data_IF_410442819321
#
_entry.id   IF_410442819321
#
_cell.length_a   1.000
_cell.length_b   1.000
_cell.length_c   1.000
_cell.angle_alpha   90.00
_cell.angle_beta   90.00
_cell.angle_gamma   90.00
#
_symmetry.space_group_name_H-M   'P 1'
#
loop_
_entity.id
_entity.type
_entity.pdbx_description
1 polymer ?
#
# COMPACT_ATOMS: atom_id res chain seq x y z
N UNK A 1 -19.70 3.77 -6.61
CA UNK A 1 -18.09 4.59 -6.32
C UNK A 1 -17.40 3.26 -6.68
N UNK A 2 -16.95 2.01 -6.18
CA UNK A 2 -16.03 1.15 -5.80
C UNK A 2 -16.20 0.44 -7.38
N UNK A 3 -17.94 0.15 -7.94
CA UNK A 3 -18.16 -0.62 -9.13
C UNK A 3 -17.36 0.83 -10.57
N UNK A 4 -17.45 2.09 -10.09
CA UNK A 4 -16.76 2.87 -10.93
C UNK A 4 -15.44 2.99 -10.66
N UNK A 5 -14.69 2.80 -9.62
CA UNK A 5 -13.46 3.07 -9.65
C UNK A 5 -12.45 1.48 -10.52
N UNK A 6 -13.66 0.49 -10.09
CA UNK A 6 -13.04 -1.13 -10.87
C UNK A 6 -13.63 -1.27 -12.60
N UNK A 7 -14.52 -0.28 -12.90
CA UNK A 7 -14.32 -0.19 -14.26
C UNK A 7 -13.61 0.90 -14.66
N UNK A 8 -13.31 1.49 -14.00
CA UNK A 8 -11.89 2.45 -14.68
C UNK A 8 -10.60 1.70 -14.72
N UNK A 9 -10.26 1.12 -13.80
CA UNK A 9 -9.08 0.08 -13.61
C UNK A 9 -9.00 -0.88 -14.69
N UNK A 10 -10.59 -1.51 -15.09
CA UNK A 10 -10.51 -2.58 -16.28
C UNK A 10 -10.63 -1.78 -17.51
N UNK A 11 -10.95 -0.79 -17.64
CA UNK A 11 -10.72 -0.14 -19.23
C UNK A 11 -9.51 0.40 -19.02
N UNK A 12 -8.46 0.98 -18.29
CA UNK A 12 -7.08 1.18 -18.41
C UNK A 12 -6.52 0.41 -18.39
N UNK A 13 -6.64 -1.21 -17.87
CA UNK A 13 -5.78 -2.39 -18.45
C UNK A 13 -6.42 -2.35 -19.68
N UNK A 14 -7.50 -2.57 -20.42
CA UNK A 14 -7.52 -3.09 -21.21
C UNK A 14 -7.48 -1.85 -23.01
N UNK A 15 -6.75 -0.88 -22.45
CA UNK A 15 -6.72 0.52 -23.43
C UNK A 15 -5.08 0.40 -23.46
N UNK A 16 -4.49 0.52 -22.25
CA UNK A 16 -2.99 0.79 -22.23
C UNK A 16 -2.27 -0.45 -21.85
N UNK A 17 -2.65 -1.91 -21.15
CA UNK A 17 -1.78 -3.09 -20.95
C UNK A 17 -2.72 -4.41 -21.56
N UNK A 18 -3.07 -4.42 -22.44
CA UNK A 18 -3.74 -5.36 -23.19
C UNK A 18 -2.93 -6.84 -23.00
N UNK A 19 -1.82 -6.30 -23.08
CA UNK A 19 -1.02 -8.14 -22.46
C UNK A 19 -1.31 -8.43 -20.86
N UNK A 20 -1.46 -7.77 -19.64
CA UNK A 20 -2.05 -8.07 -18.79
C UNK A 20 -3.14 -8.62 -18.52
N UNK A 21 -4.49 -7.75 -19.36
CA UNK A 21 -5.42 -8.08 -19.33
C UNK A 21 -5.92 -9.44 -19.92
N UNK A 22 -5.53 -10.17 -21.11
CA UNK A 22 -5.38 -11.05 -21.30
C UNK A 22 -4.67 -12.46 -21.02
N UNK A 23 -3.64 -12.08 -19.92
CA UNK A 23 -2.89 -12.98 -18.95
C UNK A 23 -4.00 -13.15 -18.10
N UNK A 24 -4.38 -14.22 -18.12
CA UNK A 24 -5.46 -14.51 -16.88
C UNK A 24 -4.78 -14.90 -15.46
N UNK A 25 -3.43 -14.79 -15.23
CA UNK A 25 -2.21 -15.20 -14.21
C UNK A 25 -2.25 -13.66 -13.64
N UNK A 26 -1.86 -12.02 -14.30
CA UNK A 26 -1.57 -11.39 -14.01
C UNK A 26 -3.06 -10.56 -13.61
N UNK A 27 -4.19 -10.60 -14.24
CA UNK A 27 -5.60 -9.76 -14.19
C UNK A 27 -5.75 -10.39 -12.42
N UNK A 28 -6.02 -11.99 -12.46
CA UNK A 28 -6.24 -12.87 -11.28
C UNK A 28 -5.03 -12.04 -9.98
N UNK A 29 -4.17 -11.78 -9.98
CA UNK A 29 -2.64 -11.03 -8.76
C UNK A 29 -3.45 -9.81 -8.58
N UNK A 30 -3.62 -9.23 -10.12
CA UNK A 30 -4.43 -7.75 -9.41
C UNK A 30 -5.11 -7.66 -8.79
N UNK A 31 -6.36 -8.71 -9.00
CA UNK A 31 -7.77 -8.36 -8.61
C UNK A 31 -7.64 -9.01 -7.08
N UNK A 32 -6.93 -10.04 -6.95
CA UNK A 32 -6.89 -10.88 -5.17
C UNK A 32 -6.43 -9.74 -4.50
N UNK A 33 -5.01 -9.59 -5.32
CA UNK A 33 -4.66 -7.63 -3.87
C UNK A 33 -5.43 -6.94 -3.86
N UNK A 34 -6.26 -6.37 -4.74
CA UNK A 34 -7.20 -5.51 -4.27
C UNK A 34 -8.13 -5.66 -3.24
N UNK A 35 -9.04 -7.13 -3.60
CA UNK A 35 -9.67 -7.87 -2.72
C UNK A 35 -9.33 -7.95 -1.07
N UNK A 36 -7.88 -8.69 -1.61
CA UNK A 36 -7.58 -9.07 0.12
C UNK A 36 -7.52 -7.80 1.15
N UNK A 37 -6.54 -6.26 0.18
CA UNK A 37 -6.50 -5.11 0.78
C UNK A 37 -7.83 -4.41 1.45
N UNK A 38 -8.33 -4.53 0.47
CA UNK A 38 -10.25 -3.91 0.87
C UNK A 38 -11.07 -4.90 2.14
N UNK A 39 -10.75 -6.31 1.75
CA UNK A 39 -11.68 -6.85 2.78
C UNK A 39 -10.64 -7.25 4.44
N UNK A 40 -9.76 -6.84 4.08
CA UNK A 40 -8.66 -6.76 5.54
C UNK A 40 -8.68 -5.56 6.04
N UNK A 41 -8.95 -4.42 5.91
CA UNK A 41 -8.83 -3.30 6.00
C UNK A 41 -10.76 -3.01 6.56
N UNK A 42 -11.57 -3.30 5.72
CA UNK A 42 -13.25 -3.30 6.36
C UNK A 42 -13.04 -4.47 7.50
N UNK A 43 -12.50 -5.83 7.63
CA UNK A 43 -12.83 -6.04 8.05
C UNK A 43 -11.96 -5.48 9.93
N UNK A 44 -10.62 -4.72 9.55
CA UNK A 44 -10.02 -4.51 11.09
C UNK A 44 -10.92 -3.11 11.41
N UNK A 45 -11.77 -2.53 10.73
CA UNK A 45 -12.42 -1.18 11.31
C UNK A 45 -12.92 -1.58 11.30
N UNK A 46 -14.15 -2.65 10.94
CA UNK A 46 -15.73 -3.03 11.55
C UNK A 46 -15.34 -4.06 12.79
N UNK A 47 -14.46 -4.40 13.30
CA UNK A 47 -14.45 -5.14 14.61
C UNK A 47 -13.62 -4.46 15.10
N UNK A 48 -12.89 -3.28 15.30
CA UNK A 48 -11.98 -2.13 16.00
C UNK A 48 -10.82 -2.92 16.73
N UNK A 49 -9.67 -3.98 15.86
CA UNK A 49 -9.31 -5.08 16.69
C UNK A 49 -7.45 -4.65 16.44
N UNK A 50 -7.52 -3.53 15.54
CA UNK A 50 -5.98 -3.04 15.24
C UNK A 50 -6.33 -1.53 14.48
N UNK A 51 -4.86 -0.41 14.74
CA UNK A 51 -5.00 0.50 13.78
C UNK A 51 -5.06 0.02 12.26
N UNK A 52 -5.29 0.87 11.18
CA UNK A 52 -5.29 0.09 10.32
C UNK A 52 -4.00 0.65 9.52
N UNK A 53 -3.28 1.18 10.60
CA UNK A 53 -1.94 1.63 9.94
C UNK A 53 -0.79 0.80 10.13
N UNK A 54 -1.45 -0.18 10.85
CA UNK A 54 -0.48 -1.52 10.61
C UNK A 54 -0.54 -2.12 9.59
N UNK A 55 -1.62 -1.73 8.70
CA UNK A 55 -1.35 -2.64 7.56
C UNK A 55 -0.34 -2.54 6.39
N UNK A 56 0.50 -3.02 5.87
CA UNK A 56 1.77 -2.84 5.20
C UNK A 56 1.18 -2.32 3.70
N UNK A 57 0.07 -1.32 3.34
CA UNK A 57 -0.32 -1.60 2.07
C UNK A 57 0.85 -1.04 0.91
N UNK A 58 1.97 -0.72 1.58
CA UNK A 58 3.13 -0.18 0.50
C UNK A 58 3.57 -1.54 0.00
N UNK A 59 3.48 -2.92 0.58
CA UNK A 59 3.58 -3.67 -0.09
C UNK A 59 2.75 -4.50 -1.23
N UNK A 60 1.67 -3.41 -1.59
CA UNK A 60 1.03 -4.28 -2.25
C UNK A 60 1.51 -3.54 -3.86
N UNK A 61 1.93 -2.31 -3.84
CA UNK A 61 2.73 -1.56 -5.13
C UNK A 61 4.25 -2.02 -5.43
N UNK A 62 4.73 -2.71 -3.87
CA UNK A 62 5.98 -3.60 -4.58
C UNK A 62 5.99 -4.97 -4.96
N UNK A 63 4.62 -5.49 -5.08
CA UNK A 63 4.69 -7.01 -4.93
C UNK A 63 4.47 -6.84 -6.79
N UNK A 64 3.10 -5.84 -7.00
CA UNK A 64 2.84 -5.79 -8.59
C UNK A 64 4.20 -5.20 -9.36
N UNK A 65 5.04 -4.27 -9.04
CA UNK A 65 6.22 -3.57 -9.47
C UNK A 65 7.00 -5.02 -9.82
N UNK A 66 6.83 -6.20 -9.20
CA UNK A 66 7.93 -6.97 -9.14
C UNK A 66 7.40 -8.08 -10.38
N UNK A 67 6.47 -8.24 -10.19
CA UNK A 67 5.66 -8.91 -11.64
C UNK A 67 5.05 -8.54 -12.45
N UNK A 68 4.91 -7.38 -12.69
CA UNK A 68 4.47 -6.49 -13.87
C UNK A 68 5.32 -4.99 -13.82
N UNK A 69 4.67 -4.00 -13.79
CA UNK A 69 5.60 -2.57 -13.89
C UNK A 69 4.82 -1.67 -13.11
N UNK A 70 6.01 -0.48 -13.20
CA UNK A 70 5.61 0.54 -12.15
C UNK A 70 4.25 1.35 -11.86
N UNK A 71 3.97 1.29 -13.29
CA UNK A 71 3.00 2.51 -13.78
C UNK A 71 1.77 1.42 -12.96
N UNK A 72 1.54 0.14 -13.30
CA UNK A 72 0.37 -0.28 -13.12
C UNK A 72 0.58 -0.80 -11.33
N UNK A 73 1.39 -0.85 -10.61
CA UNK A 73 1.72 -0.68 -9.43
C UNK A 73 1.14 0.30 -8.80
N UNK A 74 1.63 1.65 -9.17
CA UNK A 74 0.96 2.77 -8.58
C UNK A 74 -1.01 3.20 -8.73
N UNK A 75 -0.91 3.09 -10.08
CA UNK A 75 -2.38 2.99 -9.92
C UNK A 75 -3.47 1.52 -9.77
N UNK A 76 -3.22 0.64 -9.43
CA UNK A 76 -3.87 -0.32 -8.25
C UNK A 76 -3.42 0.01 -7.31
N UNK A 77 -2.56 0.51 -6.56
CA UNK A 77 -2.13 0.99 -5.63
C UNK A 77 -3.27 2.34 -4.94
N UNK A 78 -3.32 3.28 -6.26
CA UNK A 78 -4.53 4.56 -5.85
C UNK A 78 -5.28 3.80 -5.42
N UNK A 79 -6.41 2.75 -6.63
CA UNK A 79 -7.14 2.18 -6.48
C UNK A 79 -7.79 1.65 -5.52
N UNK A 80 -7.17 0.72 -4.79
CA UNK A 80 -6.57 0.10 -3.62
C UNK A 80 -7.15 1.13 -2.37
N UNK A 81 -6.17 1.88 -2.44
CA UNK A 81 -6.59 2.73 -1.65
C UNK A 81 -7.48 3.98 -1.09
N UNK A 82 -8.32 4.05 -2.09
CA UNK A 82 -9.41 4.72 -2.76
C UNK A 82 -10.93 3.65 -2.20
N UNK A 83 -10.39 2.66 -2.56
CA UNK A 83 -11.16 1.74 -2.15
C UNK A 83 -11.31 1.14 -0.43
N UNK A 84 -10.23 1.11 0.24
CA UNK A 84 -10.09 1.15 1.26
C UNK A 84 -10.55 1.93 2.21
N UNK A 85 -10.29 3.46 1.80
CA UNK A 85 -10.29 4.52 2.62
C UNK A 85 -11.94 5.13 2.42
N UNK A 86 -13.36 4.22 2.14
CA UNK A 86 -14.46 4.27 2.11
C UNK A 86 -15.33 3.73 3.72
N UNK A 87 -14.20 2.59 3.97
CA UNK A 87 -14.42 2.60 5.41
C UNK A 87 -14.18 3.33 6.90
N UNK A 88 -13.39 4.06 6.47
CA UNK A 88 -12.47 4.96 7.32
C UNK A 88 -13.00 6.35 7.77
N UNK A 89 -13.19 6.51 9.00
CA UNK A 89 -13.60 7.98 9.82
C UNK A 89 -12.89 9.20 8.98
N UNK A 90 -11.47 8.85 9.21
CA UNK A 90 -11.01 10.19 8.65
C UNK A 90 -10.09 10.12 7.05
N UNK A 91 -10.72 9.92 6.03
CA UNK A 91 -10.22 8.94 5.04
C UNK A 91 -8.98 10.27 3.91
N UNK A 92 -9.29 10.91 4.33
CA UNK A 92 -8.23 12.41 3.55
C UNK A 92 -6.80 11.76 3.99
N UNK A 93 -6.60 12.26 5.72
CA UNK A 93 -5.14 11.67 6.47
C UNK A 93 -4.73 10.63 5.45
N UNK A 94 -5.23 8.74 5.81
CA UNK A 94 -5.43 7.60 5.26
C UNK A 94 -4.97 8.25 3.48
N UNK A 95 -5.72 8.73 2.69
CA UNK A 95 -5.19 8.58 1.52
C UNK A 95 -3.62 9.42 1.26
N UNK A 96 -3.80 10.33 1.75
CA UNK A 96 -2.08 11.32 1.70
C UNK A 96 -0.80 10.34 2.05
N UNK A 97 -1.31 9.76 3.29
CA UNK A 97 -0.42 9.00 3.67
C UNK A 97 0.28 8.04 3.40
N UNK A 98 -0.95 7.19 2.53
CA UNK A 98 -0.65 6.01 1.86
C UNK A 98 -0.44 6.13 0.56
N UNK A 99 -0.69 6.83 -0.14
CA UNK A 99 -0.01 7.59 -1.52
C UNK A 99 1.36 7.77 -1.43
N UNK A 100 1.79 8.34 -0.73
CA UNK A 100 3.15 8.83 -0.68
C UNK A 100 3.79 7.94 -0.16
N UNK A 101 3.61 6.66 1.09
CA UNK A 101 4.14 5.58 0.64
C UNK A 101 4.15 4.47 0.60
N UNK A 102 3.58 4.70 -0.71
CA UNK A 102 3.28 3.67 -1.67
C UNK A 102 4.51 3.83 -2.95
N UNK A 103 4.37 5.20 -3.38
CA UNK A 103 5.38 6.53 -4.04
C UNK A 103 6.54 5.91 -4.10
N UNK A 104 7.14 6.27 -2.41
CA UNK A 104 8.71 5.66 -1.73
C UNK A 104 8.83 4.52 -1.97
N UNK A 105 7.91 3.75 -2.25
CA UNK A 105 7.51 2.31 -1.93
C UNK A 105 8.26 1.65 -3.42
N UNK A 106 7.92 1.89 -4.61
CA UNK A 106 8.32 2.15 -5.87
C UNK A 106 9.19 3.04 -6.45
N UNK A 107 9.45 4.27 -5.95
CA UNK A 107 10.64 5.34 -6.43
C UNK A 107 12.04 3.87 -5.65
N UNK A 108 11.58 3.78 -4.34
CA UNK A 108 12.80 3.25 -3.58
C UNK A 108 13.73 1.77 -4.26
N UNK A 109 12.56 0.86 -4.82
CA UNK A 109 13.02 -0.13 -5.33
C UNK A 109 13.90 -0.26 -6.66
N UNK A 110 14.86 -0.26 -6.83
CA UNK A 110 15.54 -0.19 -8.08
C UNK A 110 15.58 -1.62 -8.67
N UNK A 111 16.32 -2.39 -8.23
CA UNK A 111 16.28 -3.99 -8.38
C UNK A 111 16.27 -4.48 -7.43
N UNK A 112 14.79 -5.80 -7.45
CA UNK A 112 15.00 -6.57 -6.30
C UNK A 112 15.95 -7.71 -6.17
N UNK A 113 16.40 -7.42 -6.96
CA UNK A 113 17.81 -9.15 -6.57
C UNK A 113 18.79 -8.95 -5.04
N UNK A 114 18.95 -7.59 -4.35
CA UNK A 114 19.19 -7.64 -3.46
C UNK A 114 18.27 -7.11 -1.75
N UNK A 115 18.19 -8.24 -1.02
CA UNK A 115 17.78 -8.18 0.64
C UNK A 115 17.46 -6.74 0.97
N UNK A 116 18.91 -6.50 0.86
CA UNK A 116 19.31 -4.97 1.13
C UNK A 116 17.96 -3.93 0.75
N UNK A 117 18.17 -3.62 -0.49
CA UNK A 117 17.16 -2.59 -0.35
C UNK A 117 15.47 -2.71 0.16
N UNK A 118 14.94 -4.16 -0.14
CA UNK A 118 13.87 -3.97 1.04
C UNK A 118 13.66 -3.52 2.22
N UNK A 119 15.41 -3.67 3.08
CA UNK A 119 15.26 -3.17 4.59
C UNK A 119 15.34 -1.26 4.26
N UNK A 120 16.00 -1.27 2.87
CA UNK A 120 16.06 0.25 2.96
C UNK A 120 14.93 0.78 2.65
N UNK A 121 14.04 0.36 1.96
CA UNK A 121 12.53 1.00 1.87
C UNK A 121 11.61 0.79 2.27
N UNK A 122 11.38 -0.18 3.67
CA UNK A 122 10.95 -0.50 4.69
C UNK A 122 11.34 1.23 5.88
N UNK A 123 12.55 1.61 5.66
CA UNK A 123 13.27 2.11 6.78
C UNK A 123 12.46 3.85 6.03
N UNK A 124 12.56 4.12 4.60
CA UNK A 124 12.13 4.94 3.66
C UNK A 124 10.38 4.84 3.93
N UNK A 125 9.92 4.36 4.08
CA UNK A 125 8.41 4.10 4.33
C UNK A 125 8.18 4.79 5.55
N UNK A 126 8.85 3.99 6.30
CA UNK A 126 8.47 4.40 8.14
C UNK A 126 8.44 5.83 8.22
N UNK A 127 10.33 6.47 7.61
CA UNK A 127 10.21 7.95 7.43
C UNK A 127 8.59 8.60 7.08
N UNK A 128 8.44 8.39 5.92
CA UNK A 128 7.52 8.78 5.26
C UNK A 128 6.51 9.21 5.95
N UNK A 129 6.00 8.18 6.42
CA UNK A 129 4.55 7.83 7.55
C UNK A 129 4.92 9.01 8.66
N UNK A 130 5.72 8.79 9.21
CA UNK A 130 6.19 9.72 10.26
C UNK A 130 6.18 11.34 9.91
N UNK A 131 6.95 11.30 8.94
CA UNK A 131 6.61 12.76 8.47
C UNK A 131 5.59 13.46 7.97
N UNK A 132 4.69 12.29 7.30
CA UNK A 132 3.20 12.88 6.83
C UNK A 132 2.26 12.96 8.34
N UNK A 133 2.55 12.37 8.82
CA UNK A 133 1.57 12.14 10.30
C UNK A 133 1.95 13.12 11.10
N UNK A 134 3.33 13.81 11.12
CA UNK A 134 3.73 15.12 12.03
C UNK A 134 3.11 16.13 11.38
N UNK A 135 3.28 16.07 10.09
CA UNK A 135 2.89 17.09 9.43
C UNK A 135 1.57 17.90 9.80
N UNK A 136 0.43 16.62 9.58
CA UNK A 136 -1.23 16.77 9.89
C UNK A 136 -1.23 17.30 11.27
N UNK A 137 -0.23 16.62 11.97
CA UNK A 137 -0.53 16.93 13.44
C UNK A 137 -0.28 18.28 14.11
N UNK A 138 0.87 18.88 13.41
CA UNK A 138 1.40 20.68 13.49
C UNK A 138 -0.31 21.11 12.50
N UNK A 139 -0.63 21.09 11.84
CA UNK A 139 -2.60 21.98 11.26
C UNK A 139 -3.32 21.48 12.13
N UNK A 140 -3.43 20.15 12.60
CA UNK A 140 -4.80 20.17 13.57
C UNK A 140 -4.53 20.67 14.48
N UNK A 141 -3.39 21.01 15.53
CA UNK A 141 -3.26 21.82 16.68
C UNK A 141 -3.05 23.19 16.00
N UNK A 142 -4.40 24.04 16.48
CA UNK A 142 -4.52 25.24 16.09
C UNK A 142 -2.99 26.05 16.10
N UNK A 143 -2.38 26.13 15.52
CA UNK A 143 -0.95 27.44 15.82
C UNK A 143 0.37 26.70 16.75
N UNK A 144 1.27 26.60 15.62
CA UNK A 144 2.88 26.45 16.09
C UNK A 144 2.91 26.50 18.01
N UNK A 145 2.71 25.91 18.43
CA UNK A 145 3.09 25.48 19.90
C UNK A 145 3.48 24.64 19.30
N UNK A 146 4.79 24.13 19.81
CA UNK A 146 5.80 22.75 19.87
C UNK A 146 5.79 22.30 20.85
N UNK A 147 4.76 21.82 21.36
CA UNK A 147 4.51 21.27 22.79
C UNK A 147 4.73 19.61 21.91
N UNK A 148 5.90 19.04 21.57
CA UNK A 148 6.50 17.60 21.57
C UNK A 148 6.16 17.03 22.92
N UNK A 149 5.45 17.50 24.19
CA UNK A 149 5.00 16.40 24.65
C UNK A 149 3.74 15.96 24.35
N UNK A 150 2.91 16.41 23.63
CA UNK A 150 1.26 16.27 23.03
C UNK A 150 1.56 14.93 21.79
N UNK A 151 2.72 14.71 21.30
CA UNK A 151 3.43 13.35 19.92
C UNK A 151 2.18 12.42 20.63
N UNK A 152 1.66 11.63 19.64
CA UNK A 152 0.50 10.40 19.58
C UNK A 152 1.54 9.14 19.24
N UNK A 153 2.65 9.05 20.49
CA UNK A 153 3.76 8.00 20.46
C UNK A 153 2.84 6.69 19.53
N UNK A 154 2.09 6.23 19.92
CA UNK A 154 1.14 5.17 19.95
C UNK A 154 0.86 4.96 18.53
N UNK A 155 0.92 6.25 17.67
CA UNK A 155 0.98 6.59 15.93
C UNK A 155 1.91 6.14 15.79
N UNK A 156 2.95 6.71 15.86
CA UNK A 156 4.32 6.52 15.34
C UNK A 156 4.94 4.78 15.18
N UNK A 157 4.84 3.90 16.73
CA UNK A 157 4.28 2.59 17.30
C UNK A 157 3.88 2.18 15.86
N UNK A 158 2.82 2.10 15.31
CA UNK A 158 2.37 1.50 14.04
C UNK A 158 2.86 1.61 12.93
N UNK A 159 3.51 2.78 12.90
CA UNK A 159 4.42 2.49 11.33
C UNK A 159 5.78 2.28 11.79
N UNK A 160 6.16 1.56 12.76
CA UNK A 160 7.45 0.76 13.21
C UNK A 160 6.96 -0.88 12.66
N UNK A 161 5.44 -1.04 13.09
CA UNK A 161 5.13 -2.12 13.29
C UNK A 161 5.13 -2.42 11.73
N UNK A 162 4.33 -1.50 10.98
CA UNK A 162 4.17 -1.57 9.27
C UNK A 162 5.70 -1.83 8.53
N UNK A 163 6.51 -0.82 8.84
CA UNK A 163 8.11 -0.95 8.19
C UNK A 163 8.43 -2.49 8.59
N UNK A 164 8.10 -2.95 9.54
CA UNK A 164 8.76 -4.25 10.03
C UNK A 164 8.06 -5.40 9.57
N UNK A 165 7.10 -5.17 9.17
CA UNK A 165 5.74 -6.21 8.32
C UNK A 165 5.87 -6.06 6.63
N UNK A 166 6.79 -4.94 6.59
CA UNK A 166 6.85 -4.69 5.14
C UNK A 166 8.19 -5.83 4.58
N UNK A 167 8.83 -6.02 5.53
CA UNK A 167 9.88 -6.72 5.35
C UNK A 167 9.36 -8.99 5.20
N UNK A 168 8.13 -8.74 5.20
CA UNK A 168 7.50 -10.22 4.84
C UNK A 168 7.04 -10.15 3.56
N UNK A 169 7.09 -9.02 2.78
CA UNK A 169 7.12 -8.67 1.49
C UNK A 169 7.61 -9.67 0.72
N UNK A 170 9.17 -10.01 1.46
CA UNK A 170 10.58 -10.54 0.48
C UNK A 170 9.40 -12.54 0.30
N UNK A 171 9.45 -13.06 1.50
CA UNK A 171 8.58 -14.42 1.59
C UNK A 171 7.87 -14.90 0.69
N UNK A 172 6.75 -13.71 1.12
CA UNK A 172 5.20 -13.38 -0.11
C UNK A 172 5.83 -13.32 -1.42
N UNK A 173 6.58 -12.50 -1.49
CA UNK A 173 7.18 -12.63 -3.33
C UNK A 173 7.50 -14.39 -3.73
N UNK A 174 8.14 -14.52 -2.89
CA UNK A 174 8.83 -16.00 -3.25
C UNK A 174 7.52 -17.08 -3.27
N UNK A 175 6.26 -16.62 -2.66
CA UNK A 175 5.18 -17.63 -2.17
C UNK A 175 4.04 -17.28 -3.41
N UNK A 176 4.51 -15.87 -3.58
CA UNK A 176 3.45 -15.43 -5.57
C UNK A 176 4.42 -16.05 -6.48
N UNK A 177 5.82 -16.00 -6.39
CA UNK A 177 6.17 -16.14 -7.69
C UNK A 177 6.00 -17.85 -7.86
N UNK A 178 5.85 -19.25 -6.90
CA UNK A 178 5.27 -20.23 -6.96
C UNK A 178 4.00 -20.49 -7.36
N UNK A 179 3.03 -19.12 -6.93
CA UNK A 179 1.59 -19.66 -7.28
C UNK A 179 1.52 -18.96 -9.17
N UNK A 180 1.82 -17.70 -9.50
CA UNK A 180 2.19 -17.15 -10.45
C UNK A 180 2.67 -18.58 -11.41
N UNK A 181 3.78 -19.26 -10.79
CA UNK A 181 4.44 -20.31 -11.93
C UNK A 181 3.42 -20.97 -12.33
N UNK A 182 3.13 -21.71 -11.26
CA UNK A 182 1.75 -22.72 -11.35
C UNK A 182 0.67 -22.61 -11.76
N UNK A 183 0.08 -21.73 -11.94
CA UNK A 183 -1.05 -20.93 -12.91
C UNK A 183 -0.81 -20.45 -14.01
N UNK A 184 0.59 -20.15 -14.60
CA UNK A 184 1.14 -19.89 -15.36
C UNK A 184 1.55 -21.43 -16.89
N UNK A 185 1.30 -22.75 -15.98
CA UNK A 185 1.82 -23.72 -16.41
C UNK A 185 0.10 -24.58 -16.44
#
# INVERSE_FOLDING_TARGET
FVGMLMLCFMLYLDLFRKDYYQRKGSLSLLFTLIVFYSVITAFMVTHNIFNVYIIPYAMLPIIIRVFLDSRTAFLTHVITILICSISLRFPHEFILTQLAAGLVAIFSLRELSQRSQLFRTALLVILTYAAIYFAFELMTENGLSTDFSKLNIRMYTYFIINGILLLFTYPLLFLFFLLYTSVAA
#
